data_IF_289864516046
#
_entry.id   IF_289864516046
#
_cell.length_a   1.000
_cell.length_b   1.000
_cell.length_c   1.000
_cell.angle_alpha   90.00
_cell.angle_beta   90.00
_cell.angle_gamma   90.00
#
_symmetry.space_group_name_H-M   'P 1'
#
loop_
_entity.id
_entity.type
_entity.pdbx_description
1 polymer ?
#
# COMPACT_ATOMS: atom_id res chain seq x y z
N UNK A 1 1.78 -1.41 20.29
CA UNK A 1 1.79 -0.61 18.92
C UNK A 1 0.56 -0.48 18.08
N UNK A 2 -0.47 0.05 18.47
CA UNK A 2 -2.37 -0.43 17.45
C UNK A 2 -2.08 -0.36 16.27
N UNK A 3 -1.00 0.44 15.67
CA UNK A 3 -0.82 -0.63 13.67
C UNK A 3 -0.74 -1.86 13.97
N UNK A 4 0.15 -2.55 14.57
CA UNK A 4 0.31 -3.84 14.58
C UNK A 4 -0.61 -4.22 14.99
N UNK A 5 -1.69 -4.47 15.79
CA UNK A 5 -2.95 -4.65 16.33
C UNK A 5 -3.93 -5.09 15.14
N UNK A 6 -3.58 -3.89 14.23
CA UNK A 6 -4.53 -3.81 13.10
C UNK A 6 -3.93 -4.43 12.18
N UNK A 7 -2.84 -4.75 11.78
CA UNK A 7 -2.32 -5.74 10.66
C UNK A 7 -2.76 -7.01 11.12
N UNK A 8 -2.42 -7.54 12.00
CA UNK A 8 -2.31 -8.79 12.95
C UNK A 8 -3.91 -8.95 12.45
N UNK A 9 -5.06 -8.41 12.66
CA UNK A 9 -6.58 -8.47 12.90
C UNK A 9 -6.50 -8.79 11.15
N UNK A 10 -6.14 -7.63 10.04
CA UNK A 10 -6.05 -8.10 8.64
C UNK A 10 -5.63 -9.55 8.52
N UNK A 11 -4.46 -9.47 9.10
CA UNK A 11 -4.06 -11.22 8.75
C UNK A 11 -4.72 -12.53 9.31
N UNK A 12 -5.57 -12.39 10.18
CA UNK A 12 -6.75 -13.04 10.45
C UNK A 12 -7.98 -12.98 9.48
N UNK A 13 -8.34 -12.15 8.54
CA UNK A 13 -9.32 -11.89 7.62
C UNK A 13 -9.17 -11.86 6.61
N UNK A 14 -7.96 -12.77 5.64
CA UNK A 14 -7.78 -12.89 4.57
C UNK A 14 -8.77 -13.60 3.90
N UNK A 15 -9.49 -14.50 4.69
CA UNK A 15 -10.66 -15.52 4.11
C UNK A 15 -11.88 -14.34 3.87
N UNK A 16 -11.88 -13.20 4.44
CA UNK A 16 -13.59 -12.59 4.44
C UNK A 16 -12.57 -11.65 2.76
N UNK A 17 -11.94 -11.11 2.56
CA UNK A 17 -11.50 -10.89 1.62
C UNK A 17 -11.46 -11.33 0.25
N UNK A 18 -10.70 -12.74 0.21
CA UNK A 18 -10.88 -14.07 -0.70
C UNK A 18 -12.48 -14.04 -0.95
N UNK A 19 -13.47 -14.16 0.07
CA UNK A 19 -15.01 -14.41 -0.41
C UNK A 19 -15.53 -13.26 -0.95
N UNK A 20 -15.35 -12.13 -0.78
CA UNK A 20 -15.42 -10.86 -1.79
C UNK A 20 -14.60 -10.49 -3.29
N UNK A 21 -13.89 -11.58 -2.75
CA UNK A 21 -13.12 -11.65 -4.49
C UNK A 21 -14.03 -12.45 -5.37
N UNK A 22 -14.43 -13.78 -4.63
CA UNK A 22 -14.49 -15.27 -5.26
C UNK A 22 -16.22 -14.45 -6.04
N UNK A 23 -17.02 -13.14 -5.00
CA UNK A 23 -18.14 -12.95 -5.72
C UNK A 23 -17.82 -12.28 -6.99
N UNK A 24 -17.07 -11.74 -7.33
CA UNK A 24 -16.82 -11.07 -8.13
C UNK A 24 -17.11 -9.53 -8.24
N UNK A 25 -16.89 -8.94 -6.87
CA UNK A 25 -17.09 -7.90 -6.19
C UNK A 25 -16.16 -7.12 -7.27
N UNK A 26 -16.12 -5.76 -7.68
CA UNK A 26 -15.05 -5.15 -8.64
C UNK A 26 -14.28 -4.07 -7.90
N UNK A 27 -13.39 -3.36 -8.40
CA UNK A 27 -12.64 -2.65 -7.65
C UNK A 27 -13.38 -1.38 -7.06
N UNK A 28 -13.39 -1.26 -5.91
CA UNK A 28 -13.82 -0.28 -4.84
C UNK A 28 -13.15 0.81 -5.17
N UNK A 29 -14.45 2.05 -5.12
CA UNK A 29 -13.68 3.68 -5.30
C UNK A 29 -13.21 4.08 -3.74
N UNK A 30 -11.83 4.24 -3.27
CA UNK A 30 -11.11 5.06 -2.98
C UNK A 30 -11.24 6.38 -2.21
N UNK A 31 -12.46 6.97 -2.75
CA UNK A 31 -12.18 8.92 -3.05
C UNK A 31 -13.25 8.89 -2.08
N UNK A 32 -13.75 8.12 -1.65
CA UNK A 32 -15.00 7.97 -0.48
C UNK A 32 -14.18 7.62 0.99
N UNK A 33 -14.31 8.61 1.97
CA UNK A 33 -13.81 8.40 3.54
C UNK A 33 -14.35 7.01 4.10
N UNK A 34 -13.82 5.95 3.77
CA UNK A 34 -14.33 4.59 4.73
C UNK A 34 -15.01 4.63 5.63
N UNK A 35 -15.74 5.26 6.63
CA UNK A 35 -15.95 4.86 8.01
C UNK A 35 -16.56 3.38 8.37
N UNK A 36 -15.33 2.96 9.18
CA UNK A 36 -15.60 1.38 9.93
C UNK A 36 -16.47 1.61 11.40
N UNK A 37 -17.47 1.18 11.40
CA UNK A 37 -18.07 1.31 12.37
C UNK A 37 -17.71 -0.11 13.64
N UNK A 38 -17.85 -1.76 12.45
CA UNK A 38 -16.88 -2.52 13.34
C UNK A 38 -15.52 -2.90 12.94
N UNK A 39 -15.18 -3.64 13.57
CA UNK A 39 -14.06 -4.09 13.65
C UNK A 39 -13.56 -5.45 12.39
N UNK A 40 -14.60 -5.98 12.09
CA UNK A 40 -15.02 -6.75 11.01
C UNK A 40 -15.80 -6.10 9.49
N UNK A 41 -15.68 -4.99 9.28
CA UNK A 41 -16.35 -4.27 8.31
C UNK A 41 -15.05 -4.71 7.55
N UNK A 42 -15.73 -5.35 6.38
CA UNK A 42 -14.54 -4.89 5.05
C UNK A 42 -14.20 -3.45 4.32
N UNK A 43 -12.66 -3.81 4.42
CA UNK A 43 -11.99 -2.04 4.00
C UNK A 43 -11.69 -2.09 2.13
N UNK A 44 -12.35 -1.47 1.95
CA UNK A 44 -12.45 -0.99 0.38
C UNK A 44 -10.81 -1.26 0.12
N UNK A 45 -9.86 0.00 0.52
CA UNK A 45 -8.68 -0.18 0.64
C UNK A 45 -7.79 -1.86 0.47
N UNK A 46 -8.17 -1.99 1.02
CA UNK A 46 -7.23 -3.83 1.71
C UNK A 46 -8.09 -4.92 0.58
N UNK A 47 -8.91 -4.38 0.17
CA UNK A 47 -9.94 -5.44 -0.79
C UNK A 47 -9.55 -5.45 -2.56
N UNK A 48 -9.01 -4.01 -2.47
CA UNK A 48 -8.35 -3.87 -3.80
C UNK A 48 -6.82 -4.47 -3.78
N UNK A 49 -6.19 -4.04 -2.58
CA UNK A 49 -4.63 -4.59 -2.44
C UNK A 49 -4.69 -5.73 -2.36
N UNK A 50 -6.02 -6.85 -2.07
CA UNK A 50 -5.75 -7.90 -2.42
C UNK A 50 -6.32 -8.88 -3.89
N UNK A 51 -6.80 -7.53 -4.75
CA UNK A 51 -7.10 -8.15 -5.70
C UNK A 51 -6.00 -7.73 -6.62
N UNK A 52 -5.21 -6.52 -6.09
CA UNK A 52 -3.64 -6.27 -7.66
C UNK A 52 -2.82 -7.24 -7.21
N UNK A 53 -2.74 -7.66 -5.55
CA UNK A 53 -1.72 -8.47 -5.33
C UNK A 53 -2.06 -9.77 -5.87
N UNK A 54 -3.31 -10.44 -6.01
CA UNK A 54 -3.57 -11.72 -6.52
C UNK A 54 -3.22 -11.75 -8.08
N UNK A 55 -3.70 -10.88 -8.74
CA UNK A 55 -3.56 -10.40 -10.22
C UNK A 55 -2.45 -10.22 -10.73
N UNK A 56 -1.22 -10.03 -9.84
CA UNK A 56 0.08 -10.12 -9.88
C UNK A 56 0.97 -11.12 -9.63
N UNK A 57 0.17 -12.21 -8.89
CA UNK A 57 0.77 -13.68 -8.80
C UNK A 57 0.98 -14.89 -9.77
N UNK A 58 2.15 -15.85 -10.20
CA UNK A 58 2.04 -16.48 -10.28
C UNK A 58 1.01 -17.36 -10.35
N UNK A 59 0.41 -18.34 -11.43
CA UNK A 59 -0.41 -19.79 -11.48
C UNK A 59 0.16 -20.90 -10.59
N UNK A 60 1.48 -20.53 -10.60
CA UNK A 60 2.85 -21.31 -10.12
C UNK A 60 2.75 -21.01 -8.84
N UNK A 61 2.89 -20.33 -7.85
CA UNK A 61 2.79 -19.72 -6.87
C UNK A 61 2.24 -21.00 -5.49
N UNK A 62 3.37 -21.45 -4.82
CA UNK A 62 2.79 -22.58 -3.98
C UNK A 62 1.64 -22.08 -2.86
N UNK A 63 1.21 -21.29 -2.89
CA UNK A 63 -0.22 -21.10 -1.72
C UNK A 63 -1.26 -20.43 -2.61
N UNK A 64 -1.26 -19.42 -3.71
CA UNK A 64 -2.03 -19.09 -4.49
C UNK A 64 -2.41 -19.48 -5.43
N UNK A 65 -1.56 -20.40 -5.82
CA UNK A 65 -1.67 -20.97 -7.44
C UNK A 65 -2.74 -21.70 -7.63
N UNK A 66 -3.71 -22.58 -6.38
CA UNK A 66 -4.47 -23.47 -6.40
C UNK A 66 -5.54 -22.74 -6.65
N UNK A 67 -5.74 -21.32 -5.81
CA UNK A 67 -6.64 -20.33 -5.60
C UNK A 67 -6.92 -19.76 -6.94
N UNK A 68 -5.54 -19.56 -7.64
CA UNK A 68 -5.90 -19.04 -9.09
C UNK A 68 -6.17 -19.55 -10.08
N UNK A 69 -5.67 -21.13 -10.25
CA UNK A 69 -6.34 -22.62 -11.02
C UNK A 69 -7.73 -22.35 -10.82
N UNK A 70 -8.43 -22.74 -9.26
CA UNK A 70 -10.07 -22.43 -9.39
C UNK A 70 -10.56 -21.68 -9.23
N UNK A 71 -9.70 -20.59 -9.62
CA UNK A 71 -10.78 -19.42 -9.92
C UNK A 71 -10.94 -19.07 -11.59
N UNK A 72 -10.39 -20.08 -12.26
CA UNK A 72 -10.69 -20.26 -13.58
C UNK A 72 -11.98 -21.22 -13.91
N UNK A 73 -12.12 -21.96 -12.99
CA UNK A 73 -13.46 -22.87 -12.99
C UNK A 73 -14.61 -22.22 -12.87
N UNK A 74 -15.71 -22.67 -13.91
CA UNK A 74 -16.64 -21.91 -13.89
C UNK A 74 -18.18 -23.06 -13.77
N UNK A 75 -19.41 -22.52 -12.86
CA UNK A 75 -20.58 -23.00 -13.29
C UNK A 75 -20.63 -24.54 -12.65
N UNK A 76 -21.87 -25.24 -13.12
CA UNK A 76 -21.63 -26.38 -12.27
C UNK A 76 -20.99 -27.47 -12.43
N UNK A 77 -19.64 -27.49 -13.36
CA UNK A 77 -18.34 -28.17 -13.45
C UNK A 77 -17.47 -28.42 -12.53
N UNK A 78 -18.02 -26.89 -11.83
CA UNK A 78 -16.69 -26.81 -10.16
C UNK A 78 -16.71 -27.51 -9.83
N UNK A 79 -17.29 -28.75 -9.07
CA UNK A 79 -17.11 -29.30 -8.12
C UNK A 79 -15.98 -30.71 -8.98
N UNK A 80 -16.74 -31.07 -9.87
CA UNK A 80 -15.70 -32.48 -10.56
C UNK A 80 -14.33 -31.92 -10.98
N UNK A 81 -14.33 -30.52 -11.83
CA UNK A 81 -12.91 -30.50 -12.16
C UNK A 81 -12.22 -29.91 -10.93
N UNK A 82 -12.42 -29.32 -9.71
CA UNK A 82 -11.67 -28.83 -8.66
C UNK A 82 -11.41 -30.35 -7.84
N UNK A 83 -12.26 -31.00 -7.81
CA UNK A 83 -11.64 -32.25 -7.55
C UNK A 83 -10.30 -33.07 -8.05
N UNK A 84 -10.57 -33.11 -9.30
CA UNK A 84 -9.78 -33.52 -10.32
C UNK A 84 -8.37 -32.55 -10.42
N UNK A 85 -8.79 -31.56 -10.48
CA UNK A 85 -7.28 -30.86 -9.86
C UNK A 85 -6.63 -30.80 -8.75
N UNK A 86 -7.46 -30.93 -7.50
CA UNK A 86 -6.42 -30.83 -6.27
C UNK A 86 -6.16 -32.39 -6.11
N UNK A 87 -6.51 -33.39 -6.87
CA UNK A 87 -6.04 -34.72 -6.92
C UNK A 87 -4.73 -34.34 -7.52
N UNK A 88 -4.25 -33.89 -8.63
CA UNK A 88 -3.33 -33.70 -9.24
C UNK A 88 -2.02 -33.03 -8.93
N UNK A 89 -2.87 -32.15 -7.90
CA UNK A 89 -2.19 -31.21 -7.06
C UNK A 89 -1.38 -32.04 -5.89
N UNK A 90 -2.11 -32.96 -5.21
CA UNK A 90 -1.41 -33.50 -4.47
C UNK A 90 -0.60 -34.69 -4.71
N UNK A 91 -0.68 -35.37 -6.19
CA UNK A 91 -0.01 -36.22 -6.61
C UNK A 91 1.69 -35.04 -7.18
N UNK A 92 1.79 -34.21 -7.50
CA UNK A 92 2.55 -33.30 -7.68
C UNK A 92 3.70 -33.23 -6.24
N UNK A 93 2.88 -33.08 -5.44
CA UNK A 93 3.36 -32.74 -4.13
C UNK A 93 4.04 -34.14 -3.41
N UNK A 94 3.61 -35.37 -4.32
CA UNK A 94 4.27 -36.65 -3.66
C UNK A 94 4.17 -37.17 -2.40
N UNK A 95 5.28 -37.59 -1.53
CA UNK A 95 5.14 -38.44 -0.41
C UNK A 95 5.49 -37.38 0.86
N UNK A 96 4.97 -36.69 1.29
CA UNK A 96 4.70 -36.00 2.24
C UNK A 96 5.82 -36.29 3.31
N UNK A 97 5.54 -37.50 3.81
CA UNK A 97 6.04 -38.20 5.10
C UNK A 97 7.63 -38.18 5.29
N UNK A 98 7.86 -37.68 3.74
CA UNK A 98 9.60 -37.78 3.71
C UNK A 98 10.08 -35.69 3.68
N UNK A 99 9.11 -34.78 4.63
CA UNK A 99 9.43 -33.34 4.63
C UNK A 99 10.15 -33.56 6.17
N UNK A 100 10.12 -35.09 7.46
CA UNK A 100 10.65 -35.41 8.66
C UNK A 100 10.98 -34.53 9.31
N UNK A 101 11.75 -33.10 8.92
CA UNK A 101 12.06 -31.88 9.89
C UNK A 101 11.11 -30.74 9.64
N UNK A 102 10.08 -30.19 9.59
CA UNK A 102 9.45 -28.89 9.26
C UNK A 102 10.36 -28.02 9.44
N UNK A 103 10.79 -27.84 10.43
CA UNK A 103 11.64 -27.12 11.04
C UNK A 103 13.35 -26.65 9.75
N UNK A 104 13.52 -27.69 9.54
CA UNK A 104 14.89 -27.64 8.64
C UNK A 104 15.45 -26.96 8.08
N UNK A 105 16.29 -26.30 8.11
CA UNK A 105 16.35 -24.87 7.02
C UNK A 105 16.45 -25.24 5.92
N UNK A 106 17.07 -26.09 5.72
CA UNK A 106 17.42 -27.05 4.02
C UNK A 106 16.72 -28.23 3.67
N UNK A 107 15.25 -28.41 4.23
CA UNK A 107 14.86 -29.10 3.41
C UNK A 107 14.16 -28.97 2.73
N UNK A 108 13.66 -30.08 1.93
CA UNK A 108 13.01 -30.26 0.63
C UNK A 108 11.19 -29.41 1.21
N UNK A 109 10.88 -28.86 -0.30
CA UNK A 109 9.44 -28.23 -0.30
C UNK A 109 8.98 -28.50 -1.11
N UNK A 110 7.36 -28.97 -0.84
CA UNK A 110 6.65 -29.38 -1.75
C UNK A 110 6.18 -28.45 -2.84
N UNK A 111 6.07 -28.80 -3.97
CA UNK A 111 5.39 -27.68 -5.43
C UNK A 111 4.44 -26.79 -4.91
N UNK A 112 3.01 -27.23 -4.47
CA UNK A 112 2.27 -27.09 -3.50
C UNK A 112 2.15 -26.68 -1.68
N UNK A 113 2.08 -25.65 -1.18
CA UNK A 113 1.73 -25.71 0.26
C UNK A 113 0.81 -26.68 0.60
N UNK A 114 1.48 -27.70 1.46
CA UNK A 114 0.67 -28.96 1.77
C UNK A 114 -0.53 -28.34 2.76
N UNK A 115 -0.47 -26.95 3.73
CA UNK A 115 -1.87 -27.10 4.58
C UNK A 115 -2.96 -26.35 3.54
N UNK A 116 -2.33 -26.18 2.67
CA UNK A 116 -3.73 -25.43 1.56
C UNK A 116 -4.25 -26.51 1.04
N UNK A 117 -3.61 -27.44 0.47
CA UNK A 117 -4.23 -28.61 -0.55
C UNK A 117 -5.06 -29.44 1.06
N UNK A 118 -4.38 -29.66 2.03
CA UNK A 118 -5.20 -30.49 3.19
C UNK A 118 -6.63 -29.80 3.40
N UNK A 119 -6.38 -28.74 3.68
CA UNK A 119 -7.45 -27.75 4.22
C UNK A 119 -8.59 -27.64 2.51
N UNK A 120 -8.06 -27.82 1.61
CA UNK A 120 -9.33 -27.42 0.38
C UNK A 120 -9.51 -29.47 0.29
N UNK A 121 -8.87 -30.40 0.32
CA UNK A 121 -9.23 -31.91 0.05
C UNK A 121 -10.23 -32.44 1.28
N UNK A 122 -10.22 -31.98 2.36
CA UNK A 122 -10.85 -31.53 3.87
C UNK A 122 -12.54 -31.06 3.60
N UNK A 123 -11.88 -29.79 2.95
CA UNK A 123 -13.12 -29.13 2.32
C UNK A 123 -14.48 -29.59 1.36
N UNK A 124 -13.51 -30.15 0.77
CA UNK A 124 -13.92 -30.79 -0.64
C UNK A 124 -15.23 -29.73 -1.50
N UNK A 125 -14.28 -28.50 -2.05
CA UNK A 125 -14.83 -27.34 -2.58
C UNK A 125 -16.14 -27.34 -3.41
N UNK A 126 -17.30 -27.23 -3.12
CA UNK A 126 -18.18 -27.29 -4.07
C UNK A 126 -18.37 -25.73 -5.52
N UNK A 127 -17.74 -24.80 -4.40
CA UNK A 127 -17.97 -23.05 -4.82
C UNK A 127 -16.56 -22.91 -4.74
N UNK A 128 -15.96 -21.32 -5.41
CA UNK A 128 -14.86 -20.80 -4.99
C UNK A 128 -15.09 -20.01 -3.28
N UNK A 129 -16.04 -19.92 -3.14
CA UNK A 129 -16.77 -19.26 -1.90
C UNK A 129 -16.26 -20.28 -0.98
N UNK A 130 -15.98 -21.65 -0.93
CA UNK A 130 -15.45 -22.86 -0.26
C UNK A 130 -14.32 -22.64 -0.39
N UNK A 131 -13.60 -22.39 -1.57
CA UNK A 131 -11.95 -22.16 -1.23
C UNK A 131 -12.14 -21.07 -0.80
N UNK A 132 -12.49 -19.95 -0.97
CA UNK A 132 -12.34 -18.73 0.10
C UNK A 132 -11.88 -18.95 1.67
N UNK A 133 -13.25 -19.79 2.35
CA UNK A 133 -13.17 -20.19 2.90
C UNK A 133 -12.13 -20.91 3.91
N UNK A 134 -12.06 -22.34 3.11
CA UNK A 134 -10.71 -22.77 3.53
C UNK A 134 -9.38 -22.44 3.53
N UNK A 135 -9.23 -21.46 2.76
CA UNK A 135 -8.06 -20.45 2.67
C UNK A 135 -7.76 -19.33 4.15
N UNK A 136 -9.18 -19.19 4.21
CA UNK A 136 -9.54 -18.05 5.49
C UNK A 136 -9.15 -19.09 6.57
N UNK A 137 -9.46 -20.34 7.04
CA UNK A 137 -9.38 -21.23 7.77
C UNK A 137 -7.69 -21.75 8.23
N UNK A 138 -7.21 -21.92 6.88
CA UNK A 138 -5.64 -22.16 7.13
C UNK A 138 -4.81 -20.57 7.54
N UNK A 139 -5.16 -19.27 6.77
CA UNK A 139 -4.64 -18.17 7.21
C UNK A 139 -4.83 -17.61 8.86
N UNK A 140 -5.61 -18.41 9.43
CA UNK A 140 -5.84 -17.88 10.80
C UNK A 140 -5.13 -18.93 11.61
N UNK A 141 -5.17 -19.93 11.44
CA UNK A 141 -4.71 -20.66 12.06
C UNK A 141 -2.93 -20.42 12.18
N UNK A 142 -2.60 -20.78 10.46
CA UNK A 142 -0.89 -20.22 10.92
C UNK A 142 -0.64 -18.62 11.38
N UNK A 143 -1.57 -17.39 11.64
CA UNK A 143 -1.40 -16.30 12.45
C UNK A 143 -1.80 -16.53 13.64
N UNK A 144 -2.81 -17.67 14.07
CA UNK A 144 -2.63 -17.56 15.40
C UNK A 144 -1.17 -18.65 16.17
N UNK A 145 -0.65 -19.67 15.50
CA UNK A 145 -0.08 -20.41 15.55
C UNK A 145 2.12 -19.20 15.69
N UNK A 146 1.97 -18.25 14.69
CA UNK A 146 2.37 -17.64 14.86
C UNK A 146 2.71 -16.70 16.03
N UNK A 147 1.53 -16.19 16.35
CA UNK A 147 1.84 -15.38 17.09
C UNK A 147 2.00 -15.86 18.75
N UNK A 148 1.89 -16.96 18.98
CA UNK A 148 1.81 -18.46 20.05
C UNK A 148 3.53 -18.50 20.05
N UNK A 149 4.00 -19.08 18.77
CA UNK A 149 5.57 -18.76 18.32
C UNK A 149 6.29 -17.94 18.74
N UNK A 150 5.92 -17.07 18.56
CA UNK A 150 6.73 -15.50 18.89
C UNK A 150 6.70 -15.91 20.20
N UNK A 151 5.87 -15.56 21.01
CA UNK A 151 5.37 -15.78 22.55
C UNK A 151 6.27 -16.47 23.07
N UNK A 152 6.61 -17.73 22.75
CA UNK A 152 6.89 -18.84 23.24
C UNK A 152 8.75 -18.58 22.89
N UNK A 153 9.20 -18.22 21.96
CA UNK A 153 10.55 -17.77 21.29
C UNK A 153 10.81 -16.39 22.50
N UNK A 154 10.16 -15.82 22.18
CA UNK A 154 10.48 -14.68 23.35
C UNK A 154 10.86 -15.30 25.10
N UNK A 155 9.74 -15.89 25.62
CA UNK A 155 10.07 -16.67 26.65
C UNK A 155 11.34 -17.40 26.96
N UNK A 156 11.54 -18.09 25.49
CA UNK A 156 13.18 -19.00 25.79
C UNK A 156 14.18 -18.18 25.84
N UNK A 157 14.04 -16.57 24.77
CA UNK A 157 15.46 -15.89 25.40
C UNK A 157 15.33 -14.93 26.43
N UNK A 158 14.58 -15.27 27.69
CA UNK A 158 14.80 -14.68 28.73
C UNK A 158 15.65 -15.39 30.26
N UNK A 159 16.03 -16.30 29.59
CA UNK A 159 16.39 -17.28 29.93
C UNK A 159 18.32 -17.06 29.43
N UNK A 160 19.07 -16.69 30.44
CA UNK A 160 20.64 -16.82 28.88
C UNK A 160 21.41 -17.78 29.46
N UNK A 161 21.06 -18.50 29.93
CA UNK A 161 21.95 -20.01 30.45
C UNK A 161 21.56 -21.18 29.03
N UNK A 162 20.52 -21.29 28.42
CA UNK A 162 19.61 -21.83 27.04
C UNK A 162 19.84 -21.02 26.10
N UNK A 163 20.96 -21.34 24.95
CA UNK A 163 20.35 -20.90 23.90
C UNK A 163 19.89 -22.39 23.02
N UNK A 164 18.42 -21.88 22.31
CA UNK A 164 17.95 -22.86 21.55
C UNK A 164 18.25 -23.17 20.10
N UNK A 165 18.16 -23.73 19.34
CA UNK A 165 18.87 -23.81 18.11
C UNK A 165 17.74 -23.52 17.12
N UNK A 166 17.66 -22.73 16.51
CA UNK A 166 16.37 -22.35 14.96
C UNK A 166 15.86 -23.78 14.52
N UNK A 167 16.74 -25.06 14.35
CA UNK A 167 15.93 -26.34 14.12
C UNK A 167 15.66 -26.93 15.05
N UNK A 168 15.18 -26.27 16.61
CA UNK A 168 14.58 -26.87 17.26
C UNK A 168 12.93 -27.09 17.15
N UNK A 169 12.31 -28.43 17.27
CA UNK A 169 11.33 -29.40 16.91
C UNK A 169 10.24 -27.87 17.38
N UNK A 170 10.89 -27.32 18.72
CA UNK A 170 9.68 -25.78 19.36
C UNK A 170 9.60 -25.12 18.81
N UNK A 171 10.35 -24.46 17.62
CA UNK A 171 10.61 -23.83 16.86
C UNK A 171 10.00 -23.97 15.42
N UNK A 172 8.79 -24.89 15.39
CA UNK A 172 8.43 -25.48 14.24
C UNK A 172 7.48 -24.55 13.86
N UNK A 173 6.88 -23.83 14.40
CA UNK A 173 6.19 -22.92 13.81
C UNK A 173 6.69 -21.49 12.80
N UNK A 174 7.57 -21.52 14.09
CA UNK A 174 8.53 -20.09 13.55
C UNK A 174 9.60 -20.29 12.17
N UNK A 175 10.25 -21.75 12.07
CA UNK A 175 11.38 -21.73 10.98
C UNK A 175 10.89 -22.40 9.96
N UNK A 176 9.09 -23.47 10.31
CA UNK A 176 8.70 -24.48 8.63
C UNK A 176 8.88 -23.79 8.01
N UNK A 177 9.42 -24.10 6.70
CA UNK A 177 9.34 -23.93 5.00
C UNK A 177 7.89 -23.59 5.04
N UNK A 178 6.65 -24.66 5.21
CA UNK A 178 5.83 -24.52 5.00
C UNK A 178 4.64 -23.53 5.90
N UNK A 179 4.82 -23.32 6.87
CA UNK A 179 4.41 -22.51 7.49
C UNK A 179 5.11 -20.65 7.23
N UNK A 180 6.58 -20.43 6.76
CA UNK A 180 6.84 -19.28 6.37
C UNK A 180 6.70 -18.74 4.86
N UNK A 181 5.70 -20.18 3.49
CA UNK A 181 5.64 -19.61 2.51
C UNK A 181 4.22 -18.94 2.48
N UNK A 182 3.44 -19.44 4.06
CA UNK A 182 2.36 -18.94 4.05
C UNK A 182 2.25 -17.46 4.64
N UNK A 183 3.42 -17.30 5.71
CA UNK A 183 3.44 -15.99 6.29
C UNK A 183 4.11 -15.07 5.16
N UNK A 184 4.77 -15.23 4.15
CA UNK A 184 5.42 -14.16 3.63
C UNK A 184 4.15 -13.60 2.56
N UNK A 185 3.09 -14.46 2.32
CA UNK A 185 1.64 -13.83 2.24
C UNK A 185 1.23 -12.35 2.83
N UNK A 186 1.80 -12.58 4.38
CA UNK A 186 0.65 -11.99 5.25
C UNK A 186 1.72 -10.66 5.30
N UNK A 187 3.00 -10.96 5.72
CA UNK A 187 4.01 -10.02 6.23
C UNK A 187 5.24 -9.45 5.62
N UNK A 188 5.57 -10.04 4.62
CA UNK A 188 6.49 -9.61 3.11
C UNK A 188 6.21 -8.34 3.10
N UNK A 189 6.99 -7.15 2.83
CA UNK A 189 6.51 -5.88 2.14
C UNK A 189 6.06 -6.38 1.10
N UNK A 190 4.91 -4.95 0.53
CA UNK A 190 3.89 -5.30 -0.80
C UNK A 190 3.32 -6.14 -0.38
N UNK A 191 2.90 -7.08 0.10
CA UNK A 191 1.26 -7.97 0.32
C UNK A 191 0.42 -6.78 1.18
N UNK A 192 -0.78 -6.92 0.82
CA UNK A 192 -2.40 -6.70 1.16
C UNK A 192 -2.28 -6.33 3.10
N UNK A 193 -1.23 -7.18 3.69
CA UNK A 193 -1.66 -6.82 4.88
C UNK A 193 -0.32 -6.33 5.46
N UNK A 194 0.86 -6.13 4.72
CA UNK A 194 1.69 -5.90 5.26
C UNK A 194 1.90 -3.94 4.54
N UNK A 195 1.42 -3.23 5.79
CA UNK A 195 1.32 -1.80 5.54
C UNK A 195 2.54 -0.89 6.63
N UNK A 196 2.77 0.51 5.97
CA UNK A 196 3.77 0.87 7.02
C UNK A 196 2.68 1.55 7.84
N UNK A 197 3.21 2.23 8.95
CA UNK A 197 2.53 3.30 9.68
C UNK A 197 1.24 4.14 9.94
N UNK A 198 1.74 5.09 8.69
CA UNK A 198 0.79 5.68 7.72
C UNK A 198 -0.19 5.62 7.92
N UNK A 199 0.03 4.56 6.63
CA UNK A 199 -1.27 3.85 6.05
C UNK A 199 -2.14 2.92 7.17
N UNK A 200 -1.37 2.29 8.04
CA UNK A 200 -2.30 1.41 8.78
C UNK A 200 -2.64 2.25 10.13
N UNK A 201 -2.52 3.56 10.47
CA UNK A 201 -3.09 4.65 11.02
C UNK A 201 -4.42 5.31 10.19
N UNK A 202 -4.58 5.31 9.11
CA UNK A 202 -5.62 5.34 8.26
C UNK A 202 -7.04 4.26 9.29
N UNK A 203 -6.17 3.49 8.82
CA UNK A 203 -7.59 2.22 8.65
C UNK A 203 -8.27 1.67 9.99
N UNK A 204 -7.33 2.72 11.42
CA UNK A 204 -8.00 2.18 13.01
C UNK A 204 -9.26 3.51 13.00
N UNK A 205 -10.10 2.78 13.97
CA UNK A 205 -11.21 3.53 13.81
C UNK A 205 -11.05 5.14 14.65
N UNK A 206 -11.75 5.72 14.46
CA UNK A 206 -11.46 7.13 14.65
C UNK A 206 -11.18 7.16 16.64
N UNK A 207 -11.67 6.84 17.49
CA UNK A 207 -11.29 6.72 18.94
C UNK A 207 -9.68 6.34 19.38
N UNK A 208 -9.55 5.07 18.29
CA UNK A 208 -7.82 4.80 18.74
C UNK A 208 -7.01 5.61 17.82
N UNK A 209 -7.72 6.28 16.62
CA UNK A 209 -6.82 7.18 15.66
C UNK A 209 -6.57 8.59 16.39
N UNK A 210 -7.62 9.24 16.97
CA UNK A 210 -7.82 10.58 17.84
C UNK A 210 -6.83 10.39 19.22
N UNK A 211 -6.44 9.28 19.85
CA UNK A 211 -6.06 8.86 20.61
C UNK A 211 -4.33 8.86 20.45
N UNK A 212 -3.86 8.08 18.97
CA UNK A 212 -2.63 8.07 18.75
C UNK A 212 -2.31 9.47 18.21
N UNK A 213 -3.24 9.80 17.70
CA UNK A 213 -2.88 11.37 17.23
C UNK A 213 -1.95 12.26 18.21
N UNK A 214 -3.17 12.30 19.81
CA UNK A 214 -2.97 13.30 20.45
C UNK A 214 -1.81 12.74 21.16
N UNK A 215 -1.28 11.57 20.84
CA UNK A 215 -0.02 10.96 21.93
C UNK A 215 1.32 11.42 20.97
N UNK A 216 1.03 11.39 19.53
CA UNK A 216 2.01 12.44 18.50
C UNK A 216 2.25 13.26 18.52
N UNK A 217 1.29 14.18 18.69
CA UNK A 217 1.35 15.83 19.18
C UNK A 217 2.09 16.19 20.23
N UNK A 218 1.86 15.25 21.46
CA UNK A 218 2.15 15.57 22.83
C UNK A 218 3.88 15.51 22.85
N UNK A 219 4.31 14.16 22.10
CA UNK A 219 5.45 14.05 21.63
C UNK A 219 6.61 15.24 20.67
N UNK A 220 5.11 15.97 20.08
CA UNK A 220 6.24 16.68 18.74
C UNK A 220 6.11 18.15 19.83
N UNK A 221 4.98 18.60 20.78
CA UNK A 221 5.40 19.42 21.30
C UNK A 221 6.37 19.66 22.56
N UNK A 222 6.64 18.23 22.93
CA UNK A 222 7.88 17.71 23.78
C UNK A 222 8.86 18.07 23.31
N UNK A 223 9.32 17.67 22.08
CA UNK A 223 10.10 17.89 20.76
C UNK A 223 10.13 19.27 20.32
N UNK A 224 9.12 20.79 20.66
CA UNK A 224 9.50 21.66 20.23
C UNK A 224 9.53 22.87 21.50
N UNK A 225 9.57 22.46 22.92
CA UNK A 225 9.41 23.38 23.48
C UNK A 225 10.35 22.66 25.24
N UNK A 226 10.39 21.77 24.69
CA UNK A 226 11.43 21.34 25.98
C UNK A 226 12.83 22.08 25.86
N UNK A 227 13.55 22.31 26.87
CA UNK A 227 14.84 23.08 27.31
C UNK A 227 15.84 22.47 26.45
N UNK A 228 15.91 21.15 26.42
CA UNK A 228 17.13 20.66 25.81
C UNK A 228 17.07 20.26 24.39
N UNK A 229 15.57 20.52 23.71
CA UNK A 229 15.21 20.16 22.43
C UNK A 229 16.66 21.37 21.58
N UNK A 230 17.01 20.75 20.06
CA UNK A 230 18.00 21.88 19.28
C UNK A 230 17.19 22.47 18.55
N UNK A 231 17.54 23.72 18.25
CA UNK A 231 17.08 25.02 17.41
C UNK A 231 16.82 24.21 16.01
N UNK A 232 15.00 24.33 15.57
CA UNK A 232 14.74 23.61 14.05
C UNK A 232 13.95 24.33 13.79
N UNK A 233 14.60 24.20 12.17
CA UNK A 233 14.03 24.72 11.04
C UNK A 233 13.01 23.95 10.35
N UNK A 234 11.63 24.76 10.05
CA UNK A 234 10.83 24.17 9.05
C UNK A 234 11.63 23.80 7.53
N UNK A 235 12.11 22.58 7.12
CA UNK A 235 12.38 22.50 5.58
C UNK A 235 11.43 21.48 5.25
N UNK A 236 11.34 21.90 3.45
CA UNK A 236 10.36 21.56 2.83
C UNK A 236 11.16 20.44 1.67
N UNK A 237 10.76 18.93 2.37
CA UNK A 237 11.52 18.09 1.57
C UNK A 237 10.01 17.85 0.43
N UNK A 238 11.06 16.97 -0.94
CA UNK A 238 10.35 16.72 -2.22
C UNK A 238 9.83 15.05 -2.04
N UNK A 239 9.00 15.02 -2.03
CA UNK A 239 8.95 13.27 -2.43
C UNK A 239 9.79 12.67 -3.66
N UNK A 240 10.54 11.86 -3.90
CA UNK A 240 11.35 11.28 -5.08
C UNK A 240 10.61 9.91 -5.59
N UNK A 241 9.19 9.47 -4.83
CA UNK A 241 8.50 8.47 -5.42
C UNK A 241 7.77 8.79 -6.79
N UNK A 242 8.43 7.78 -7.46
CA UNK A 242 7.58 8.04 -8.69
C UNK A 242 6.06 7.84 -8.84
N UNK A 243 5.07 9.01 -8.82
CA UNK A 243 3.82 8.70 -8.82
C UNK A 243 3.43 8.79 -9.99
N UNK A 244 2.61 7.71 -10.57
CA UNK A 244 2.05 7.81 -11.96
C UNK A 244 0.49 8.27 -11.57
N UNK A 245 0.27 9.51 -12.29
CA UNK A 245 -1.03 10.14 -12.14
C UNK A 245 -1.95 9.62 -13.60
N UNK A 246 -3.34 9.44 -13.38
CA UNK A 246 -4.26 9.32 -14.85
C UNK A 246 -5.47 10.56 -14.80
N UNK A 247 -6.24 11.07 -15.61
CA UNK A 247 -7.05 11.56 -15.87
C UNK A 247 -8.60 10.43 -15.43
N UNK A 248 -8.97 10.82 -14.53
CA UNK A 248 -10.38 10.46 -13.85
C UNK A 248 -11.86 10.86 -14.83
N UNK A 249 -11.71 10.05 -16.29
CA UNK A 249 -13.07 9.86 -16.95
C UNK A 249 -14.13 9.92 -15.98
N UNK A 250 -15.18 11.17 -16.38
CA UNK A 250 -15.92 12.04 -15.65
C UNK A 250 -15.85 12.15 -14.09
N UNK A 251 -14.62 12.31 -13.50
CA UNK A 251 -14.32 11.79 -12.02
C UNK A 251 -14.26 10.69 -11.53
N UNK A 252 -14.30 9.89 -11.80
CA UNK A 252 -14.48 8.61 -11.53
C UNK A 252 -13.06 8.36 -10.89
N UNK A 253 -12.61 7.92 -10.56
CA UNK A 253 -11.37 7.47 -9.84
C UNK A 253 -10.95 5.92 -9.79
N UNK A 254 -11.91 5.00 -10.36
CA UNK A 254 -11.82 3.78 -10.90
C UNK A 254 -12.08 3.54 -12.46
N UNK A 255 -12.32 4.92 -13.03
CA UNK A 255 -12.29 4.70 -14.51
C UNK A 255 -11.29 5.91 -15.14
N UNK A 256 -9.94 5.38 -14.54
CA UNK A 256 -9.07 5.33 -15.05
C UNK A 256 -8.71 5.99 -16.76
N UNK A 257 -8.25 6.74 -16.65
CA UNK A 257 -7.88 7.36 -18.50
C UNK A 257 -7.06 7.53 -18.94
N UNK A 258 -5.89 8.21 -19.59
CA UNK A 258 -4.65 8.49 -19.98
C UNK A 258 -3.77 8.83 -18.81
N UNK A 259 -2.42 8.38 -18.95
CA UNK A 259 -1.73 8.70 -18.00
C UNK A 259 -1.19 9.61 -18.40
N UNK A 260 -1.05 10.44 -17.03
CA UNK A 260 -0.16 11.90 -17.11
C UNK A 260 0.64 12.53 -16.36
N UNK A 261 2.14 12.97 -16.79
CA UNK A 261 2.74 13.35 -16.40
C UNK A 261 3.31 14.86 -15.62
N UNK A 262 3.94 14.79 -14.43
CA UNK A 262 3.95 16.07 -13.77
C UNK A 262 4.93 17.26 -14.77
N UNK A 263 4.28 18.27 -15.15
CA UNK A 263 5.23 19.21 -16.17
C UNK A 263 4.29 20.28 -16.48
N UNK A 264 4.83 21.48 -17.22
CA UNK A 264 4.60 23.05 -16.79
C UNK A 264 3.28 22.70 -18.23
N UNK A 265 2.34 23.74 -17.89
CA UNK A 265 0.97 23.93 -18.74
C UNK A 265 1.35 23.64 -19.80
N UNK A 266 0.85 22.91 -20.94
CA UNK A 266 1.02 23.14 -22.67
C UNK A 266 0.58 23.79 -23.35
N UNK A 267 -0.82 24.47 -23.02
CA UNK A 267 -1.52 25.35 -23.03
C UNK A 267 -0.54 26.57 -23.20
N UNK A 268 0.35 26.75 -21.99
CA UNK A 268 0.95 28.17 -22.08
C UNK A 268 2.35 28.61 -22.05
N UNK A 269 3.07 27.38 -23.15
CA UNK A 269 3.96 26.56 -23.55
C UNK A 269 4.36 26.45 -24.91
N UNK A 270 5.25 26.95 -25.81
CA UNK A 270 4.85 26.55 -27.40
C UNK A 270 6.20 25.25 -27.60
N UNK A 271 6.67 24.86 -26.59
CA UNK A 271 7.70 23.86 -26.31
C UNK A 271 6.97 22.46 -25.80
N UNK A 272 6.66 21.74 -26.37
CA UNK A 272 6.60 20.28 -25.44
C UNK A 272 7.65 19.92 -23.92
N UNK A 273 7.47 20.75 -22.87
CA UNK A 273 8.26 20.81 -22.05
C UNK A 273 8.38 19.13 -21.64
N UNK A 274 9.41 18.45 -21.13
CA UNK A 274 9.67 17.15 -20.41
C UNK A 274 9.04 17.13 -19.42
N UNK A 275 8.80 16.08 -18.78
CA UNK A 275 8.35 15.48 -17.70
C UNK A 275 9.20 16.03 -16.63
N UNK A 276 8.86 16.76 -15.51
CA UNK A 276 9.57 16.79 -14.18
C UNK A 276 9.58 15.76 -13.92
N UNK A 277 10.95 15.53 -13.39
CA UNK A 277 11.56 14.27 -12.80
C UNK A 277 10.58 14.36 -10.99
N UNK A 278 10.84 13.09 -11.15
CA UNK A 278 10.61 12.43 -9.57
C UNK A 278 11.58 13.55 -8.54
N UNK A 279 11.10 13.87 -7.22
CA UNK A 279 11.91 14.52 -6.64
C UNK A 279 12.48 15.96 -7.01
N UNK A 280 12.15 16.77 -8.00
CA UNK A 280 12.26 17.97 -8.71
C UNK A 280 10.97 18.26 -9.50
N UNK A 281 10.02 18.43 -8.79
CA UNK A 281 8.60 18.55 -9.67
C UNK A 281 8.37 20.01 -9.09
N UNK A 282 8.53 20.71 -8.37
CA UNK A 282 8.56 21.14 -7.08
C UNK A 282 9.92 22.54 -8.35
N UNK A 283 11.13 21.77 -7.83
CA UNK A 283 11.80 22.95 -8.72
C UNK A 283 11.55 22.74 -10.11
N UNK A 284 11.21 21.79 -11.32
CA UNK A 284 11.21 22.21 -11.94
C UNK A 284 9.97 23.40 -12.85
N UNK A 285 8.97 23.20 -11.77
CA UNK A 285 7.80 24.49 -12.19
C UNK A 285 8.78 25.80 -11.41
N UNK A 286 9.47 25.84 -10.57
CA UNK A 286 10.01 26.95 -9.84
C UNK A 286 10.98 27.59 -11.21
N UNK A 287 11.38 26.72 -12.12
CA UNK A 287 12.64 26.94 -13.26
C UNK A 287 11.71 27.36 -14.59
N UNK A 288 10.39 26.68 -14.71
CA UNK A 288 9.46 27.09 -15.68
C UNK A 288 8.82 28.84 -15.71
N UNK A 289 8.93 28.86 -14.33
CA UNK A 289 7.71 30.68 -13.70
C UNK A 289 9.24 31.43 -13.91
N UNK A 290 10.21 30.79 -13.49
CA UNK A 290 11.42 32.32 -13.28
C UNK A 290 12.22 31.91 -14.93
N UNK A 291 12.13 31.14 -15.74
CA UNK A 291 12.78 30.78 -17.26
C UNK A 291 12.63 32.28 -17.86
N UNK A 292 13.93 32.33 -18.23
CA UNK A 292 14.45 33.84 -19.02
C UNK A 292 13.25 34.20 -20.41
N UNK A 293 12.91 33.23 -20.99
CA UNK A 293 11.77 33.20 -22.19
C UNK A 293 10.59 33.82 -21.48
N UNK A 294 10.36 33.80 -20.04
CA UNK A 294 8.77 34.23 -19.60
C UNK A 294 9.00 35.67 -19.20
N UNK A 295 8.51 36.27 -19.51
CA UNK A 295 8.44 37.77 -19.22
C UNK A 295 7.88 38.19 -18.31
N UNK A 296 6.75 37.24 -17.94
CA UNK A 296 5.56 37.94 -16.91
C UNK A 296 6.05 37.80 -15.65
N UNK A 297 7.25 36.84 -15.15
CA UNK A 297 7.82 37.15 -13.94
C UNK A 297 8.81 38.07 -13.58
N UNK A 298 9.51 38.93 -14.88
CA UNK A 298 10.39 39.84 -14.70
C UNK A 298 9.11 41.13 -14.32
N UNK A 299 8.13 41.18 -14.93
CA UNK A 299 7.05 42.07 -15.23
C UNK A 299 6.76 42.48 -13.49
N UNK A 300 5.96 41.17 -13.07
CA UNK A 300 5.70 41.54 -11.59
C UNK A 300 6.79 41.86 -10.80
N UNK A 301 7.84 41.45 -10.96
CA UNK A 301 8.84 41.64 -9.72
C UNK A 301 9.58 43.47 -9.88
N UNK A 302 8.98 43.79 -11.30
CA UNK A 302 9.55 45.08 -11.38
C UNK A 302 8.30 45.69 -10.83
N UNK A 303 7.15 45.66 -11.01
CA UNK A 303 6.13 46.29 -11.08
C UNK A 303 5.92 46.30 -9.23
N UNK A 304 6.21 45.50 -8.46
CA UNK A 304 6.51 45.62 -6.82
C UNK A 304 7.71 46.21 -6.38
N UNK A 305 9.12 46.07 -7.45
CA UNK A 305 10.10 47.07 -6.44
C UNK A 305 9.68 48.41 -7.13
N UNK A 306 9.26 48.76 -8.01
CA UNK A 306 8.71 49.90 -8.30
C UNK A 306 7.63 50.64 -7.36
N UNK A 307 6.43 49.61 -7.05
CA UNK A 307 5.13 49.88 -6.20
C UNK A 307 6.32 50.18 -4.97
N UNK A 308 7.10 49.24 -4.55
CA UNK A 308 7.75 49.90 -2.66
C UNK A 308 8.25 50.71 -2.57
N UNK A 309 9.18 51.75 -3.99
CA UNK A 309 9.95 52.62 -3.41
C UNK A 309 8.81 53.99 -4.15
N UNK A 310 7.81 53.61 -4.90
CA UNK A 310 6.85 55.20 -5.78
C UNK A 310 5.27 54.99 -4.52
N UNK A 311 5.50 53.77 -4.09
CA UNK A 311 3.86 54.43 -3.44
C UNK A 311 2.90 53.31 -4.06
N UNK A 312 2.94 53.57 -5.87
CA UNK A 312 1.78 52.77 -6.31
C UNK A 312 2.65 51.86 -7.43
N UNK A 313 1.94 50.97 -7.96
CA UNK A 313 2.71 49.69 -9.03
C UNK A 313 2.48 50.89 -10.37
N UNK A 314 3.17 50.37 -11.54
CA UNK A 314 2.98 50.16 -12.61
C UNK A 314 1.90 49.95 -13.56
N UNK A 315 1.27 49.01 -12.71
CA UNK A 315 0.10 48.15 -13.06
C UNK A 315 -0.20 48.00 -11.53
N UNK A 316 -1.56 49.05 -11.36
CA UNK A 316 -2.31 49.50 -10.30
C UNK A 316 -2.66 48.09 -9.27
N UNK A 317 -3.06 46.81 -9.88
CA UNK A 317 -3.17 44.97 -9.56
C UNK A 317 -2.76 44.53 -9.66
N UNK A 318 -1.16 44.62 -8.77
CA UNK A 318 0.14 43.91 -9.04
C UNK A 318 0.40 42.61 -9.15
N UNK A 319 -1.18 41.75 -8.70
CA UNK A 319 -0.57 40.45 -9.06
C UNK A 319 -1.97 39.40 -10.58
N UNK A 320 -2.18 40.48 -11.30
CA UNK A 320 -3.06 40.29 -12.40
C UNK A 320 -2.76 41.47 -13.72
N UNK A 321 -1.84 40.50 -14.15
CA UNK A 321 -1.38 40.89 -15.17
C UNK A 321 -2.29 40.26 -16.76
N UNK A 322 -3.56 39.73 -16.36
CA UNK A 322 -4.69 39.18 -17.30
C UNK A 322 -5.45 40.30 -17.86
N UNK A 323 -6.50 39.76 -18.45
CA UNK A 323 -7.15 41.08 -18.97
C UNK A 323 -8.46 41.35 -18.28
N UNK A 324 -7.80 41.20 -16.26
CA UNK A 324 -9.10 41.32 -15.71
C UNK A 324 -8.18 42.81 -14.62
N UNK A 325 -6.97 42.70 -15.16
CA UNK A 325 -6.38 43.75 -14.45
C UNK A 325 -6.09 44.83 -14.96
N UNK A 326 -5.71 45.78 -14.59
CA UNK A 326 -5.40 47.12 -15.02
C UNK A 326 -4.23 47.67 -15.81
N UNK A 327 -4.62 48.10 -17.15
CA UNK A 327 -3.12 47.93 -17.68
C UNK A 327 -1.79 49.38 -17.37
N UNK A 328 -0.92 49.33 -17.34
CA UNK A 328 0.39 49.58 -16.93
C UNK A 328 0.00 50.87 -17.72
N UNK A 329 0.54 52.00 -16.37
CA UNK A 329 0.57 53.44 -16.70
C UNK A 329 2.08 53.74 -18.08
N UNK A 330 2.61 53.45 -17.85
CA UNK A 330 3.89 53.52 -18.52
C UNK A 330 4.00 51.65 -18.82
N UNK A 331 3.61 51.45 -20.16
CA UNK A 331 3.96 50.21 -21.02
C UNK A 331 5.51 49.96 -21.42
N UNK A 332 6.19 50.77 -21.43
CA UNK A 332 7.23 50.78 -21.96
C UNK A 332 8.51 50.91 -21.37
N UNK A 333 8.03 51.07 -20.03
CA UNK A 333 8.94 50.73 -18.91
C UNK A 333 9.34 49.62 -18.29
N UNK A 334 8.06 48.46 -18.63
CA UNK A 334 7.74 46.96 -18.46
C UNK A 334 8.34 46.17 -19.17
N UNK A 335 8.43 46.84 -20.85
CA UNK A 335 8.75 45.71 -21.74
C UNK A 335 9.85 46.33 -22.73
N UNK A 336 10.96 46.59 -21.84
CA UNK A 336 12.23 46.77 -21.95
C UNK A 336 13.31 45.81 -22.69
#
# INVERSE_FOLDING_TARGET
DQGEVMRGRLRMQVGMYLRELAKGTPEQDLSAAFLSYRTDDLRPLVLNRWREYLAGLSDDDPVFGPWLQLLQLNGDEFPARAGELLAAMVEQNGDLSKLAAPQSLNGAVPRWNPRVLEALQAKQPQSLLDVADAYGDVFIAVQREWMQGLTQSAEEAVSPDAVVPDEDARHASINSAVSRQLRRHLYQSGTPTAMDDALASTLLNRPVRDRTSGMGGAIEALHLNDAGSPPRAMALEEESTDQVFQVFRRGSSIDRGEEVHPRFLTVLSDKREQAFLPGQRRLGLARSITDPANPLTRRVVVNWVWQHHFGQGLVRTPDDYGTRGQSPTHPELLDY
#
